data_IF_670478450948
#
_entry.id   IF_670478450948
#
_cell.length_a   1.000
_cell.length_b   1.000
_cell.length_c   1.000
_cell.angle_alpha   90.00
_cell.angle_beta   90.00
_cell.angle_gamma   90.00
#
_symmetry.space_group_name_H-M   'P 1'
#
loop_
_entity.id
_entity.type
_entity.pdbx_description
1 polymer ?
#
# COMPACT_ATOMS: atom_id res chain seq x y z
N UNK A 1 30.02 -0.86 13.67
CA UNK A 1 29.25 -1.60 12.40
C UNK A 1 27.99 -0.99 12.66
N UNK A 2 27.62 -0.15 12.14
CA UNK A 2 25.84 -0.07 11.69
C UNK A 2 25.47 -0.71 11.34
N UNK A 3 24.55 -1.92 11.84
CA UNK A 3 23.86 -2.44 10.79
C UNK A 3 22.90 -1.40 10.55
N UNK A 4 22.59 -1.47 8.90
CA UNK A 4 21.56 -0.38 8.23
C UNK A 4 20.20 -1.28 8.79
N UNK A 5 19.31 -0.19 9.57
CA UNK A 5 18.33 0.14 10.10
C UNK A 5 17.39 -1.01 8.65
N UNK A 6 16.87 -1.61 9.44
CA UNK A 6 15.93 -2.35 8.82
C UNK A 6 14.93 -1.78 7.65
N UNK A 7 14.94 -1.91 6.72
CA UNK A 7 14.30 -0.88 5.61
C UNK A 7 12.64 -0.82 5.89
N UNK A 8 11.93 0.42 5.81
CA UNK A 8 10.68 0.71 6.16
C UNK A 8 9.45 0.22 5.67
N UNK A 9 8.72 -0.47 6.77
CA UNK A 9 6.92 -0.73 6.17
C UNK A 9 6.14 0.34 5.85
N UNK A 10 5.75 0.39 4.54
CA UNK A 10 5.03 1.32 4.06
C UNK A 10 3.25 0.54 4.23
N UNK A 11 2.34 1.33 4.72
CA UNK A 11 0.92 1.31 4.72
C UNK A 11 0.48 1.41 3.66
N UNK A 12 0.65 0.89 1.90
CA UNK A 12 -0.09 1.17 0.96
C UNK A 12 -1.48 0.75 0.47
N UNK A 13 -2.69 0.28 0.76
CA UNK A 13 -3.28 0.20 0.69
C UNK A 13 -4.45 -0.63 1.50
N UNK A 14 -5.65 -0.50 1.83
CA UNK A 14 -6.54 -1.21 2.36
C UNK A 14 -6.41 -2.99 2.21
N UNK A 15 -6.52 -3.67 2.94
CA UNK A 15 -6.44 -4.97 2.63
C UNK A 15 -7.36 -5.61 1.84
N UNK A 16 -8.64 -4.71 2.19
CA UNK A 16 -10.08 -5.16 2.06
C UNK A 16 -10.28 -4.59 0.10
N UNK A 17 -9.47 -3.67 -0.49
CA UNK A 17 -9.20 -3.27 -1.61
C UNK A 17 -8.73 -4.42 -2.54
N UNK A 18 -8.29 -5.29 -2.20
CA UNK A 18 -7.34 -6.30 -3.18
C UNK A 18 -8.18 -7.27 -3.02
N UNK A 19 -8.55 -7.77 -4.20
CA UNK A 19 -9.93 -8.71 -4.12
C UNK A 19 -8.59 -10.18 -4.64
N UNK A 20 -8.68 -11.25 -3.98
CA UNK A 20 -8.33 -12.53 -4.50
C UNK A 20 -8.28 -12.68 -6.04
N UNK A 21 -7.74 -13.01 -7.09
CA UNK A 21 -7.56 -13.36 -8.16
C UNK A 21 -8.36 -11.83 -9.14
N UNK A 22 -9.00 -11.38 -8.65
CA UNK A 22 -9.91 -10.18 -9.48
C UNK A 22 -9.59 -8.76 -9.84
N UNK A 23 -8.72 -8.19 -8.95
CA UNK A 23 -7.96 -6.82 -9.65
C UNK A 23 -6.61 -6.39 -9.27
N UNK A 24 -6.05 -5.87 -9.91
CA UNK A 24 -4.55 -4.92 -9.15
C UNK A 24 -4.59 -3.47 -9.44
N UNK A 25 -4.41 -3.38 -8.22
CA UNK A 25 -4.73 -2.04 -7.42
C UNK A 25 -3.31 -0.84 -7.81
N UNK A 26 -3.16 0.15 -8.10
CA UNK A 26 -1.76 1.10 -8.23
C UNK A 26 -1.91 1.61 -6.73
N UNK A 27 -0.65 1.63 -6.57
CA UNK A 27 0.28 2.19 -4.86
C UNK A 27 1.37 2.54 -5.59
N UNK A 28 1.49 3.54 -4.58
CA UNK A 28 3.02 4.01 -3.88
C UNK A 28 3.76 3.85 -2.95
N UNK A 29 4.96 3.99 -2.49
CA UNK A 29 5.71 3.99 -1.74
C UNK A 29 7.11 5.10 -2.03
N UNK A 30 7.42 5.74 -1.52
CA UNK A 30 9.08 6.49 -1.64
C UNK A 30 9.26 6.82 -3.21
N UNK A 31 8.02 7.05 -4.25
CA UNK A 31 8.57 7.01 -5.52
C UNK A 31 8.47 6.17 -6.49
N UNK A 32 8.34 4.99 -5.85
CA UNK A 32 7.96 3.67 -6.73
C UNK A 32 6.47 3.14 -6.78
N UNK A 33 6.44 3.56 -7.98
CA UNK A 33 5.04 2.84 -8.67
C UNK A 33 5.04 1.50 -8.07
N UNK A 34 3.61 0.89 -8.32
CA UNK A 34 3.35 -0.25 -7.16
C UNK A 34 2.19 -0.88 -7.81
N UNK A 35 2.38 -2.24 -8.37
CA UNK A 35 0.83 -2.93 -8.74
C UNK A 35 1.01 -3.86 -8.08
N UNK A 36 -0.23 -3.85 -6.92
CA UNK A 36 -0.81 -4.44 -5.40
C UNK A 36 -1.99 -5.35 -6.35
N UNK A 37 -1.77 -6.25 -5.96
CA UNK A 37 -2.93 -7.62 -6.14
C UNK A 37 -2.45 -8.68 -5.49
N UNK A 38 -3.28 -9.37 -5.57
CA UNK A 38 -3.51 -11.15 -4.91
C UNK A 38 -3.89 -11.93 -6.04
N UNK A 39 -2.65 -13.05 -5.89
CA UNK A 39 -3.18 -14.65 -6.56
C UNK A 39 -4.56 -15.24 -6.24
N UNK A 40 -5.35 -15.67 -6.92
CA UNK A 40 -6.36 -16.52 -6.51
C UNK A 40 -6.13 -17.25 -5.19
N UNK A 41 -5.03 -17.83 -4.76
CA UNK A 41 -5.06 -18.36 -3.57
C UNK A 41 -4.89 -17.18 -2.33
N UNK A 42 -5.53 -15.86 -2.65
CA UNK A 42 -5.38 -14.95 -1.58
C UNK A 42 -4.03 -14.14 -1.29
N UNK A 43 -2.90 -15.30 -1.51
CA UNK A 43 -1.44 -14.52 -1.47
C UNK A 43 -1.08 -12.94 -1.94
N UNK A 44 -0.70 -12.10 -1.12
CA UNK A 44 -0.20 -10.66 -1.62
C UNK A 44 0.69 -10.32 -2.16
N UNK A 45 0.72 -9.51 -3.04
CA UNK A 45 1.87 -9.55 -4.32
C UNK A 45 1.96 -7.90 -4.28
N UNK A 46 3.03 -7.13 -4.19
CA UNK A 46 3.32 -5.90 -4.46
C UNK A 46 4.38 -5.96 -5.27
N UNK A 47 4.52 -5.07 -6.67
CA UNK A 47 4.75 -5.36 -7.88
C UNK A 47 5.59 -4.14 -8.10
N UNK A 48 6.86 -3.61 -8.80
CA UNK A 48 7.36 -2.69 -9.68
C UNK A 48 6.01 -2.83 -10.53
N UNK A 49 5.37 -1.58 -10.86
CA UNK A 49 4.33 -1.60 -11.84
C UNK A 49 5.19 -1.08 -12.96
N UNK A 50 5.85 -2.37 -14.02
CA UNK A 50 6.38 -2.13 -14.55
C UNK A 50 6.63 -3.65 -15.24
N UNK A 51 6.24 -3.94 -16.44
CA UNK A 51 6.55 -5.28 -17.57
C UNK A 51 7.53 -4.55 -17.91
N UNK A 52 8.71 -6.28 -17.91
CA UNK A 52 10.16 -6.18 -17.99
C UNK A 52 10.64 -6.75 -19.57
N UNK A 53 9.60 -6.82 -20.09
CA UNK A 53 9.84 -6.94 -21.73
C UNK A 53 9.61 -5.50 -22.43
N UNK A 54 8.65 -4.63 -22.17
CA UNK A 54 8.59 -3.38 -22.84
C UNK A 54 7.53 -2.17 -21.52
N UNK A 55 7.70 -2.25 -20.55
CA UNK A 55 7.68 -1.60 -19.32
C UNK A 55 6.62 -0.97 -19.38
N UNK A 56 5.64 -1.38 -19.99
CA UNK A 56 3.91 -1.08 -19.69
C UNK A 56 3.18 -1.38 -18.13
N UNK A 57 2.72 -0.68 -17.83
CA UNK A 57 2.46 -1.01 -16.13
C UNK A 57 1.23 -2.42 -16.21
N UNK A 58 1.67 -2.75 -15.34
CA UNK A 58 0.89 -4.17 -14.55
C UNK A 58 -0.56 -3.53 -14.35
N UNK A 59 -0.66 -2.54 -13.85
CA UNK A 59 -1.75 -2.04 -13.34
C UNK A 59 -3.09 -2.10 -14.58
N UNK A 60 -2.67 -2.29 -16.09
CA UNK A 60 -3.78 -2.17 -17.06
C UNK A 60 -3.86 -3.74 -17.51
N UNK A 61 -2.97 -4.72 -16.47
CA UNK A 61 -3.37 -5.74 -17.29
C UNK A 61 -4.25 -6.88 -16.13
N UNK A 62 -4.21 -8.00 -15.76
CA UNK A 62 -5.23 -8.67 -15.29
C UNK A 62 -4.32 -9.67 -14.90
N UNK A 63 -4.94 -10.59 -13.68
CA UNK A 63 -4.79 -11.97 -13.21
C UNK A 63 -5.67 -12.90 -13.43
N UNK A 64 -4.81 -13.59 -14.04
CA UNK A 64 -5.15 -15.27 -14.36
C UNK A 64 -4.74 -16.46 -13.55
N UNK A 65 -5.28 -16.80 -12.92
CA UNK A 65 -5.11 -17.77 -11.62
C UNK A 65 -4.32 -17.20 -10.51
N UNK A 66 -2.91 -18.05 -10.28
CA UNK A 66 -1.94 -17.10 -9.79
C UNK A 66 -0.90 -16.50 -10.49
N UNK A 67 -1.27 -16.19 -11.78
CA UNK A 67 -0.64 -15.41 -12.95
C UNK A 67 -1.02 -13.66 -12.63
N UNK A 68 -0.05 -12.77 -13.23
CA UNK A 68 -0.32 -11.48 -13.79
C UNK A 68 0.05 -11.43 -15.54
N UNK A 69 -1.09 -11.26 -16.21
CA UNK A 69 -0.71 -11.23 -17.28
C UNK A 69 -0.91 -9.62 -18.12
N UNK A 70 0.13 -9.32 -19.08
CA UNK A 70 0.44 -8.31 -19.06
C UNK A 70 -0.17 -7.47 -20.03
N UNK A 71 -1.31 -6.22 -20.22
CA UNK A 71 -2.40 -6.11 -20.76
C UNK A 71 -1.22 -5.80 -23.00
N UNK A 72 -0.06 -5.64 -22.62
CA UNK A 72 0.14 -5.21 -24.17
C UNK A 72 0.60 -6.65 -24.69
N UNK A 73 1.09 -7.80 -24.16
CA UNK A 73 1.47 -8.95 -25.23
C UNK A 73 1.07 -10.25 -24.64
N UNK A 74 0.25 -10.18 -23.48
CA UNK A 74 0.03 -11.07 -22.82
C UNK A 74 0.81 -11.98 -21.57
N UNK A 75 1.96 -11.51 -21.84
CA UNK A 75 2.76 -11.98 -21.40
C UNK A 75 2.56 -12.19 -19.91
N UNK A 76 3.11 -13.63 -18.80
CA UNK A 76 2.45 -14.08 -17.92
C UNK A 76 3.12 -14.19 -16.88
N UNK A 77 3.66 -13.84 -15.79
CA UNK A 77 4.87 -13.76 -15.06
C UNK A 77 3.79 -14.67 -13.51
N UNK A 78 4.44 -15.24 -12.95
CA UNK A 78 3.76 -16.12 -12.06
C UNK A 78 3.79 -15.09 -10.36
N UNK A 79 3.20 -15.28 -9.60
CA UNK A 79 3.06 -15.04 -8.70
C UNK A 79 4.04 -14.89 -7.34
N UNK A 80 4.75 -14.24 -6.45
CA UNK A 80 6.27 -14.58 -5.47
C UNK A 80 6.90 -14.27 -6.23
N UNK A 81 7.97 -14.81 -7.18
CA UNK A 81 9.03 -14.53 -7.80
C UNK A 81 8.91 -14.17 -9.19
N UNK A 82 7.67 -13.32 -9.44
CA UNK A 82 7.82 -12.89 -10.83
C UNK A 82 8.18 -13.44 -12.22
N UNK A 83 8.76 -14.85 -12.15
CA UNK A 83 8.88 -15.22 -13.44
C UNK A 83 7.95 -15.27 -14.21
N UNK A 84 8.52 -14.76 -15.23
CA UNK A 84 8.03 -15.12 -16.99
C UNK A 84 7.43 -16.60 -16.97
N UNK A 85 6.09 -17.09 -16.86
CA UNK A 85 5.60 -18.09 -17.01
C UNK A 85 5.28 -18.91 -18.18
N UNK A 86 4.78 -17.97 -19.21
CA UNK A 86 3.86 -17.56 -20.90
C UNK A 86 3.95 -16.68 -21.58
N UNK A 87 4.50 -17.31 -22.51
CA UNK A 87 4.07 -15.77 -23.99
C UNK A 87 3.33 -16.37 -25.19
N UNK A 88 1.69 -15.72 -24.57
CA UNK A 88 0.47 -16.17 -25.45
C UNK A 88 1.49 -16.38 -27.12
N UNK A 89 1.94 -15.45 -27.67
CA UNK A 89 2.25 -15.45 -29.24
C UNK A 89 3.64 -16.63 -28.99
N UNK A 90 4.03 -16.69 -28.84
CA UNK A 90 4.73 -18.77 -28.66
C UNK A 90 4.74 -19.34 -27.31
N UNK A 91 3.35 -19.81 -27.56
CA UNK A 91 2.76 -20.62 -26.37
C UNK A 91 3.99 -22.35 -26.40
N UNK A 92 4.63 -22.84 -27.28
CA UNK A 92 5.48 -23.70 -27.61
C UNK A 92 7.07 -23.77 -27.12
N UNK A 93 7.51 -22.11 -27.16
CA UNK A 93 8.69 -21.68 -26.41
C UNK A 93 8.69 -21.76 -25.12
N UNK A 94 10.20 -22.53 -24.63
CA UNK A 94 9.98 -22.17 -23.32
C UNK A 94 10.36 -21.00 -22.47
N UNK A 95 9.24 -20.02 -21.64
CA UNK A 95 9.41 -19.29 -21.25
C UNK A 95 10.88 -18.55 -20.52
N UNK A 96 11.49 -17.58 -20.63
CA UNK A 96 12.66 -17.42 -20.59
C UNK A 96 13.04 -16.84 -18.94
N UNK A 97 13.35 -17.94 -17.80
CA UNK A 97 13.87 -17.61 -17.02
C UNK A 97 14.34 -16.83 -16.21
N UNK A 98 15.13 -15.49 -16.92
CA UNK A 98 15.54 -14.66 -16.68
C UNK A 98 15.28 -13.52 -16.28
N UNK A 99 13.61 -13.07 -17.34
CA UNK A 99 12.69 -12.21 -17.73
C UNK A 99 11.62 -12.32 -16.26
N UNK A 100 11.97 -11.56 -15.02
CA UNK A 100 11.14 -11.17 -14.32
C UNK A 100 10.76 -10.28 -13.97
N UNK A 101 9.72 -10.41 -13.26
CA UNK A 101 8.77 -8.98 -12.65
C UNK A 101 9.81 -8.61 -11.97
N UNK A 102 9.86 -7.31 -11.20
CA UNK A 102 10.34 -7.09 -9.64
C UNK A 102 9.63 -7.08 -8.98
N UNK A 103 9.52 -7.92 -7.39
CA UNK A 103 8.36 -8.14 -6.79
C UNK A 103 9.01 -7.31 -5.62
N UNK A 104 8.18 -7.08 -4.63
CA UNK A 104 8.55 -6.11 -2.81
C UNK A 104 8.05 -7.11 -2.02
N UNK A 105 9.23 -6.93 -0.57
CA UNK A 105 7.98 -7.69 0.44
C UNK A 105 6.65 -6.97 0.22
N UNK A 106 5.95 -7.94 0.81
CA UNK A 106 4.25 -7.53 1.50
C UNK A 106 3.60 -8.69 2.02
N UNK A 107 3.08 -7.69 3.07
CA UNK A 107 1.93 -8.25 4.35
C UNK A 107 0.64 -7.75 4.75
N UNK A 108 0.04 -8.53 4.85
CA UNK A 108 -1.15 -7.76 5.46
C UNK A 108 -1.15 -7.89 6.66
N UNK A 109 -0.92 -6.85 7.69
CA UNK A 109 -1.48 -6.37 9.04
C UNK A 109 -2.10 -5.48 9.37
N UNK A 110 -2.74 -5.43 10.57
CA UNK A 110 -3.61 -4.66 10.94
C UNK A 110 -5.05 -3.64 9.87
N UNK A 111 -5.62 -4.47 9.09
CA UNK A 111 -5.93 -4.15 7.92
C UNK A 111 -5.99 -3.83 6.18
N UNK A 112 -4.41 -3.12 6.39
CA UNK A 112 -3.40 -2.96 5.97
C UNK A 112 -2.66 -3.47 4.77
N UNK A 113 -2.51 -3.70 3.38
CA UNK A 113 -1.23 -4.08 2.92
C UNK A 113 0.36 -3.25 3.07
N UNK A 114 0.98 -3.66 4.03
CA UNK A 114 2.13 -3.16 3.95
C UNK A 114 3.57 -3.90 3.38
N UNK A 115 3.91 -3.06 2.62
CA UNK A 115 5.04 -3.10 1.56
C UNK A 115 6.76 -3.03 2.17
N UNK A 116 7.60 -3.35 1.61
CA UNK A 116 9.07 -2.98 1.79
C UNK A 116 9.81 -3.09 0.66
N UNK A 117 10.17 -2.24 0.34
CA UNK A 117 11.01 -1.60 -0.61
C UNK A 117 12.18 -2.24 -0.97
N UNK A 118 12.89 -2.76 0.29
CA UNK A 118 14.12 -3.28 -0.19
C UNK A 118 14.53 -5.17 0.32
N UNK A 119 12.99 -5.45 0.25
CA UNK A 119 13.30 -7.24 0.45
C UNK A 119 13.81 -7.80 -0.75
N UNK A 120 14.66 -8.60 -0.39
CA UNK A 120 15.31 -9.39 -1.89
C UNK A 120 14.85 -11.21 -0.93
N UNK A 121 14.00 -11.33 -1.98
CA UNK A 121 13.48 -13.11 -2.05
C UNK A 121 12.36 -13.39 -2.49
N UNK A 122 12.33 -14.57 -2.74
CA UNK A 122 10.97 -15.31 -3.36
C UNK A 122 9.99 -15.57 -2.19
N UNK A 123 10.29 -15.23 -1.12
CA UNK A 123 9.20 -15.44 -0.09
C UNK A 123 8.64 -14.33 1.03
N UNK A 124 7.54 -14.00 1.10
CA UNK A 124 7.08 -12.99 1.84
C UNK A 124 8.05 -12.84 3.41
N UNK A 125 8.76 -11.77 3.58
CA UNK A 125 9.30 -11.76 4.58
C UNK A 125 7.83 -11.95 5.75
N UNK A 126 8.28 -12.23 7.38
CA UNK A 126 7.40 -12.30 8.55
C UNK A 126 6.94 -10.50 8.49
N UNK A 127 5.69 -10.60 9.16
CA UNK A 127 5.13 -9.01 9.53
C UNK A 127 5.67 -8.97 10.70
N UNK A 128 6.31 -7.76 11.00
CA UNK A 128 6.83 -7.19 12.35
C UNK A 128 5.68 -6.83 13.15
N UNK A 129 5.44 -7.70 14.34
CA UNK A 129 4.99 -6.96 15.62
C UNK A 129 4.08 -5.80 15.64
N UNK A 130 4.55 -5.04 15.40
CA UNK A 130 4.70 -3.59 15.68
C UNK A 130 3.58 -3.23 14.17
N UNK A 131 3.42 -3.91 13.35
CA UNK A 131 2.38 -3.56 11.75
C UNK A 131 1.36 -4.12 12.64
N UNK A 132 1.15 -5.16 13.40
CA UNK A 132 -0.14 -5.91 13.99
C UNK A 132 -0.90 -4.94 14.68
N UNK A 133 -0.23 -3.78 15.53
CA UNK A 133 -0.56 -3.18 16.52
C UNK A 133 -0.69 -1.63 15.56
N UNK A 134 -0.63 -2.08 14.90
CA UNK A 134 -0.43 -0.38 14.10
C UNK A 134 -2.31 0.46 14.16
N UNK A 135 -3.22 -0.67 14.15
CA UNK A 135 -4.54 -0.05 13.91
C UNK A 135 -5.30 -1.08 14.93
N UNK A 136 -6.11 -0.77 16.38
CA UNK A 136 -6.59 -1.72 17.09
C UNK A 136 -7.84 -2.59 16.18
N UNK A 137 -7.31 -3.80 17.07
CA UNK A 137 -8.39 -4.71 16.51
C UNK A 137 -10.24 -4.57 16.42
N UNK A 138 -10.99 -4.73 15.78
CA UNK A 138 -12.61 -3.78 15.34
C UNK A 138 -12.40 -2.77 15.52
N UNK A 139 -11.57 -2.37 14.70
CA UNK A 139 -11.26 -0.65 13.92
C UNK A 139 -12.04 -0.71 12.80
N UNK A 140 -12.25 0.38 12.25
CA UNK A 140 -12.73 0.35 10.56
C UNK A 140 -11.88 1.60 9.79
N UNK A 141 -11.63 0.83 8.89
CA UNK A 141 -11.56 1.68 7.84
C UNK A 141 -12.22 3.08 7.69
N UNK A 142 -11.58 4.51 7.64
CA UNK A 142 -12.78 5.50 7.51
C UNK A 142 -12.27 5.66 6.05
N UNK A 143 -11.21 5.91 5.41
CA UNK A 143 -10.71 6.57 4.03
C UNK A 143 -9.40 7.14 4.01
N UNK A 144 -8.67 7.23 3.13
CA UNK A 144 -7.52 7.86 2.26
C UNK A 144 -8.03 9.26 2.13
N UNK A 145 -6.73 9.91 2.97
CA UNK A 145 -6.78 11.50 2.25
C UNK A 145 -5.17 11.23 1.45
N UNK A 146 -6.16 11.82 0.27
CA UNK A 146 -4.77 12.28 -0.62
C UNK A 146 -4.04 13.65 -0.42
N UNK A 147 -2.95 13.60 -0.08
CA UNK A 147 -2.35 15.26 -0.04
C UNK A 147 -1.34 15.57 -0.71
N UNK A 148 -1.85 17.17 -1.46
CA UNK A 148 -0.94 17.37 -2.33
C UNK A 148 0.33 18.19 -1.46
N UNK A 149 1.30 17.19 -0.82
CA UNK A 149 2.26 17.67 0.16
C UNK A 149 3.62 16.12 0.52
N UNK A 150 5.11 16.49 0.79
CA UNK A 150 5.47 15.88 0.57
C UNK A 150 5.23 14.71 2.31
N UNK A 151 5.75 13.72 2.51
CA UNK A 151 5.53 13.20 3.88
C UNK A 151 6.14 14.06 5.35
N UNK A 152 7.12 14.46 5.02
CA UNK A 152 7.56 15.49 5.60
C UNK A 152 7.18 16.50 6.07
N UNK A 153 6.28 17.03 5.53
CA UNK A 153 5.67 18.21 5.89
C UNK A 153 4.40 17.75 6.60
N UNK A 154 3.88 16.38 6.19
CA UNK A 154 2.60 15.69 6.91
C UNK A 154 3.07 15.18 8.66
N UNK A 155 4.05 15.16 8.80
CA UNK A 155 4.70 14.72 10.16
C UNK A 155 4.93 15.82 10.83
N UNK A 156 5.08 17.10 10.19
CA UNK A 156 5.28 18.33 11.39
C UNK A 156 4.08 18.65 11.71
N UNK A 157 3.10 18.53 10.40
CA UNK A 157 1.46 18.82 10.77
C UNK A 157 0.48 18.22 12.20
N UNK A 158 0.96 17.04 12.04
CA UNK A 158 0.50 16.09 12.93
C UNK A 158 0.19 16.03 14.09
N UNK A 159 1.54 16.59 14.74
CA UNK A 159 1.57 17.01 16.15
C UNK A 159 0.89 18.21 16.79
N UNK A 160 0.77 19.31 15.89
CA UNK A 160 -0.06 20.40 15.78
C UNK A 160 -1.51 20.03 15.57
N UNK A 161 -1.88 19.27 15.13
CA UNK A 161 -3.03 18.59 14.98
C UNK A 161 -3.76 17.77 16.06
N UNK A 162 -3.03 17.45 16.99
CA UNK A 162 -3.26 16.65 18.45
C UNK A 162 -3.02 14.83 18.19
N UNK A 163 -2.32 14.81 17.17
CA UNK A 163 -2.02 13.63 16.89
C UNK A 163 -0.58 13.13 17.43
N UNK A 164 -0.15 11.80 18.02
CA UNK A 164 1.14 11.74 18.51
C UNK A 164 1.48 10.18 17.85
N UNK A 165 2.70 10.12 17.81
CA UNK A 165 3.54 9.04 16.76
C UNK A 165 2.85 7.93 17.70
N UNK A 166 2.62 6.40 17.25
CA UNK A 166 2.44 5.55 17.17
C UNK A 166 3.13 4.36 17.39
N UNK A 167 3.22 2.93 17.76
CA UNK A 167 4.17 2.26 17.41
C UNK A 167 5.02 2.02 16.45
N UNK A 168 3.84 1.47 15.53
CA UNK A 168 4.44 1.38 14.03
C UNK A 168 5.24 2.10 13.24
N UNK A 169 5.87 2.01 12.27
CA UNK A 169 6.02 3.33 11.22
C UNK A 169 4.76 4.01 10.30
N UNK A 170 4.93 5.27 10.25
CA UNK A 170 4.11 6.17 9.99
C UNK A 170 2.98 6.16 10.69
N UNK A 171 2.74 5.73 11.79
CA UNK A 171 1.42 5.35 12.82
C UNK A 171 1.36 6.73 13.49
N UNK A 172 0.21 7.37 13.71
CA UNK A 172 -0.35 8.06 14.38
C UNK A 172 -1.30 7.94 15.01
N UNK A 173 -1.98 8.68 16.49
CA UNK A 173 -3.11 8.27 17.10
C UNK A 173 -3.27 9.43 17.59
N UNK A 174 -4.65 10.03 17.83
CA UNK A 174 -5.47 11.61 17.79
C UNK A 174 -7.15 11.24 17.61
N UNK A 175 -7.12 12.24 17.98
CA UNK A 175 -8.91 12.17 18.03
C UNK A 175 -9.43 13.51 16.71
N UNK A 176 -10.36 12.96 15.78
CA UNK A 176 -10.80 13.50 14.76
C UNK A 176 -12.33 13.53 14.90
N UNK A 177 -13.15 14.90 15.04
CA UNK A 177 -14.36 15.46 14.99
C UNK A 177 -14.90 14.46 16.41
N UNK A 178 -14.28 14.28 17.23
CA UNK A 178 -14.44 13.56 18.71
C UNK A 178 -14.40 12.10 18.59
N UNK A 179 -13.76 11.71 17.59
CA UNK A 179 -13.57 10.15 17.79
C UNK A 179 -12.32 9.74 18.11
N UNK A 180 -11.77 8.63 18.10
CA UNK A 180 -10.47 8.09 18.47
C UNK A 180 -10.15 7.75 17.27
N UNK A 181 -8.98 8.21 16.18
CA UNK A 181 -8.58 7.94 14.83
C UNK A 181 -6.67 7.25 15.05
N UNK A 182 -6.99 6.49 14.19
CA UNK A 182 -5.49 6.56 13.63
C UNK A 182 -5.25 6.97 12.46
N UNK A 183 -3.81 7.59 12.24
CA UNK A 183 -3.82 8.57 10.73
C UNK A 183 -2.54 7.63 10.37
N UNK A 184 -2.43 6.46 9.51
CA UNK A 184 -1.46 6.24 8.62
C UNK A 184 -0.48 6.79 7.43
N UNK A 185 0.62 7.14 7.97
CA UNK A 185 0.83 7.60 6.64
C UNK A 185 2.14 7.11 5.76
N UNK A 186 1.51 7.30 4.54
CA UNK A 186 2.63 6.54 3.06
C UNK A 186 3.22 7.87 2.88
N UNK A 187 4.37 7.96 2.77
CA UNK A 187 4.88 9.12 1.66
C UNK A 187 5.30 8.50 0.28
N UNK A 188 4.38 8.45 -0.41
CA UNK A 188 4.25 8.08 -1.46
C UNK A 188 4.70 8.35 -2.71
N UNK A 189 5.39 10.28 -2.80
CA UNK A 189 6.14 10.70 -3.72
C UNK A 189 6.56 11.73 -3.01
N UNK A 190 7.65 12.72 -3.70
CA UNK A 190 8.55 13.56 -3.13
C UNK A 190 6.91 14.81 -2.97
N UNK A 191 6.11 15.00 -3.68
CA UNK A 191 5.32 16.15 -3.19
C UNK A 191 3.46 15.53 -2.90
N UNK A 192 3.82 14.36 -2.76
CA UNK A 192 2.12 13.31 -2.82
C UNK A 192 2.31 12.58 -1.23
N UNK A 193 1.70 12.56 -0.41
CA UNK A 193 1.41 11.68 0.92
C UNK A 193 -0.09 11.36 0.88
N UNK A 194 -0.01 9.99 1.66
CA UNK A 194 -1.66 9.23 1.99
C UNK A 194 -1.70 9.26 3.15
N UNK A 195 -2.80 9.53 3.69
CA UNK A 195 -3.16 8.95 5.29
C UNK A 195 -3.94 8.21 5.43
N UNK A 196 -3.98 7.19 5.38
CA UNK A 196 -5.38 6.13 5.62
C UNK A 196 -5.74 6.17 7.01
N UNK A 197 -6.86 7.02 7.32
CA UNK A 197 -7.38 7.44 8.51
C UNK A 197 -8.49 5.87 8.62
N UNK A 198 -8.47 5.15 10.11
CA UNK A 198 -9.02 4.20 10.80
C UNK A 198 -9.53 4.71 12.18
N UNK A 199 -10.76 4.03 12.13
CA UNK A 199 -11.49 4.65 13.77
C UNK A 199 -12.35 3.50 14.30
N UNK A 200 -12.30 3.49 15.54
CA UNK A 200 -13.59 3.04 16.34
C UNK A 200 -15.11 3.11 15.84
N UNK A 201 -15.21 4.27 15.28
CA UNK A 201 -16.67 4.78 14.52
C UNK A 201 -17.36 3.50 13.76
N UNK A 202 -18.51 2.76 13.89
CA UNK A 202 -19.09 2.13 13.29
C UNK A 202 -19.19 2.57 11.78
N UNK A 203 -18.82 1.86 11.09
CA UNK A 203 -20.17 2.09 9.13
C UNK A 203 -20.95 2.79 9.71
N UNK A 204 -21.22 3.68 8.88
CA UNK A 204 -22.67 4.52 8.80
C UNK A 204 -23.10 5.45 9.75
N UNK A 205 -22.29 5.52 10.90
CA UNK A 205 -22.89 6.17 12.09
C UNK A 205 -22.85 7.79 12.34
N UNK A 206 -23.69 8.05 12.91
CA UNK A 206 -23.20 9.26 12.81
C UNK A 206 -21.66 10.32 13.77
N UNK A 207 -21.00 9.46 13.89
CA UNK A 207 -19.72 9.17 14.62
C UNK A 207 -18.83 9.18 13.05
N UNK A 208 -18.94 8.48 12.48
CA UNK A 208 -18.27 8.48 11.08
C UNK A 208 -18.37 9.40 10.19
N UNK A 209 -19.86 9.66 10.02
CA UNK A 209 -20.11 11.02 9.11
C UNK A 209 -19.58 12.33 9.77
N UNK A 210 -19.33 12.72 10.91
CA UNK A 210 -18.73 13.83 11.76
C UNK A 210 -17.13 13.36 11.04
N UNK A 211 -16.56 12.20 11.32
CA UNK A 211 -15.10 11.85 11.02
C UNK A 211 -14.77 12.35 9.44
N UNK A 212 -15.67 11.74 8.62
CA UNK A 212 -15.32 11.99 7.45
C UNK A 212 -15.16 13.48 6.98
N UNK A 213 -15.73 14.46 7.89
CA UNK A 213 -16.24 15.99 7.58
C UNK A 213 -14.97 16.39 8.15
N UNK A 214 -14.43 16.30 9.87
CA UNK A 214 -13.56 16.42 10.11
C UNK A 214 -11.87 16.13 9.16
N UNK A 215 -12.04 14.91 9.02
CA UNK A 215 -10.90 14.19 7.71
C UNK A 215 -10.48 15.24 6.47
N UNK A 216 -11.83 15.97 5.73
CA UNK A 216 -11.53 17.09 4.71
C UNK A 216 -11.33 18.44 5.60
N UNK A 217 -11.27 19.00 7.06
CA UNK A 217 -10.65 19.76 7.33
C UNK A 217 -9.50 19.24 7.63
N UNK A 218 -8.88 18.66 7.98
CA UNK A 218 -7.29 17.93 8.30
C UNK A 218 -6.63 17.98 7.12
N UNK A 219 -7.11 17.54 6.21
CA UNK A 219 -6.75 18.33 4.59
C UNK A 219 -6.02 19.01 4.30
N UNK A 220 -6.89 19.96 4.31
CA UNK A 220 -6.74 21.73 4.14
C UNK A 220 -5.94 22.17 5.01
N UNK A 221 -6.05 21.96 6.64
CA UNK A 221 -4.92 22.33 7.45
C UNK A 221 -3.51 22.03 7.16
N UNK A 222 -3.07 21.01 6.30
CA UNK A 222 -2.01 20.01 6.26
C UNK A 222 -1.69 20.70 4.99
N UNK A 223 -2.22 21.31 4.24
CA UNK A 223 -1.63 21.29 2.62
C UNK A 223 -2.00 23.25 3.24
N UNK A 224 -2.51 23.31 3.64
CA UNK A 224 -2.32 24.85 3.73
C UNK A 224 -2.29 25.41 4.86
N UNK A 225 -1.35 25.39 5.97
CA UNK A 225 -1.16 25.60 7.52
C UNK A 225 -0.95 27.00 7.62
N UNK A 226 -1.76 27.99 6.94
CA UNK A 226 -1.68 29.26 7.16
C UNK A 226 -2.69 30.24 6.43
N UNK A 227 -4.02 29.60 6.12
CA UNK A 227 -5.10 30.55 5.87
C UNK A 227 -6.10 30.48 7.20
#
# INVERSE_FOLDING_TARGET
>A
MTHPAAAPWHPVAPSAGLRPGANIVAGFAEGQELALWRSADGAAQAWENRCPHRSVRFTLGQVVENRLSCAYHGWQYAAGNGQCVGIPAHPAMPAPRNVCARVFGAVDAAGMLWVNLAHEGDAPPPAPQALADAVPAGWHFCRTLTLRAGAQQVREALPRLGFTAGAAPGAWRGTLGGTPTVALLLDAQAQLAFVHLWTEAAPGSEAMKTLHAAARTLRGDIEQPNA
#
